data_IF_537919067124
#
_entry.id   IF_537919067124
#
_cell.length_a   1.000
_cell.length_b   1.000
_cell.length_c   1.000
_cell.angle_alpha   90.00
_cell.angle_beta   90.00
_cell.angle_gamma   90.00
#
_symmetry.space_group_name_H-M   'P 1'
#
loop_
_entity.id
_entity.type
_entity.pdbx_description
1 polymer ?
#
# COMPACT_ATOMS: atom_id res chain seq x y z
N UNK A 1 -1.63 -3.08 -11.22
CA UNK A 1 -2.39 -2.90 -12.60
C UNK A 1 -0.85 -2.67 -13.34
N UNK A 2 -1.23 -3.44 -14.71
CA UNK A 2 0.14 -3.33 -15.99
C UNK A 2 -0.37 -1.59 -16.22
N UNK A 3 0.53 -0.75 -16.21
CA UNK A 3 0.15 0.53 -16.58
C UNK A 3 -0.66 0.39 -17.81
N UNK A 4 -1.55 1.49 -18.52
CA UNK A 4 -2.21 1.60 -19.28
C UNK A 4 -2.06 1.48 -21.01
N UNK A 5 -0.50 1.22 -21.03
CA UNK A 5 0.41 1.02 -22.46
C UNK A 5 1.08 -0.77 -22.36
N UNK A 6 0.05 -1.34 -21.42
CA UNK A 6 0.53 -2.88 -21.46
C UNK A 6 2.11 -3.22 -20.82
N UNK A 7 2.56 -2.72 -20.63
CA UNK A 7 4.10 -2.19 -19.89
C UNK A 7 4.22 -2.57 -18.53
N UNK A 8 4.02 -3.41 -18.01
CA UNK A 8 3.97 -3.93 -16.75
C UNK A 8 5.33 -3.42 -15.60
N UNK A 9 5.36 -2.43 -16.30
CA UNK A 9 6.41 -1.51 -15.47
C UNK A 9 5.91 0.03 -14.62
N UNK A 10 6.02 -0.51 -12.68
CA UNK A 10 5.30 0.27 -11.90
C UNK A 10 6.33 1.94 -11.97
N UNK A 11 5.86 2.74 -11.49
CA UNK A 11 6.24 4.19 -10.78
C UNK A 11 7.80 4.09 -10.40
N UNK A 12 7.81 2.88 -9.28
CA UNK A 12 9.11 2.90 -8.34
C UNK A 12 10.15 1.97 -9.36
N UNK A 13 9.45 1.07 -10.73
CA UNK A 13 10.32 0.19 -11.36
C UNK A 13 11.51 1.36 -12.15
N UNK A 14 10.52 2.53 -12.65
CA UNK A 14 11.18 2.95 -13.57
C UNK A 14 11.56 4.13 -12.95
N UNK A 15 11.57 4.53 -11.85
CA UNK A 15 12.54 5.52 -11.02
C UNK A 15 14.13 4.62 -10.37
N UNK A 16 13.55 3.04 -10.74
CA UNK A 16 15.30 2.39 -10.21
C UNK A 16 15.70 2.24 -10.97
N UNK A 17 15.16 2.32 -12.83
CA UNK A 17 16.18 2.53 -13.88
C UNK A 17 16.37 3.54 -14.28
N UNK A 18 16.12 5.21 -13.92
CA UNK A 18 16.66 5.71 -14.61
C UNK A 18 18.17 6.18 -13.03
N UNK A 19 17.82 5.33 -11.97
CA UNK A 19 19.06 5.46 -11.07
C UNK A 19 20.30 4.96 -11.92
N UNK A 20 19.79 3.87 -12.23
CA UNK A 20 20.84 2.62 -12.90
C UNK A 20 21.00 3.68 -13.99
N UNK A 21 20.62 4.07 -14.87
CA UNK A 21 21.44 5.01 -16.14
C UNK A 21 21.71 6.39 -15.86
N UNK A 22 21.88 6.86 -13.92
CA UNK A 22 22.34 7.59 -14.07
C UNK A 22 21.86 9.42 -14.19
N UNK A 23 20.34 9.16 -14.45
CA UNK A 23 19.66 10.38 -14.67
C UNK A 23 18.89 10.59 -13.82
N UNK A 24 19.33 9.99 -12.64
CA UNK A 24 18.49 10.72 -11.47
C UNK A 24 19.58 10.32 -9.99
N UNK A 25 19.78 11.08 -8.98
CA UNK A 25 20.91 10.49 -7.84
C UNK A 25 20.60 9.46 -6.72
N UNK A 26 19.41 9.72 -6.51
CA UNK A 26 18.32 8.86 -5.77
C UNK A 26 16.38 9.34 -5.94
N UNK A 27 15.55 8.71 -5.46
CA UNK A 27 13.96 8.78 -5.44
C UNK A 27 13.52 8.00 -4.43
N UNK A 28 12.28 8.49 -3.95
CA UNK A 28 10.98 8.05 -3.29
C UNK A 28 10.58 7.53 -3.27
N UNK A 29 9.64 5.94 -3.26
CA UNK A 29 9.05 4.93 -3.76
C UNK A 29 8.34 4.40 -2.87
N UNK A 30 7.66 3.32 -3.42
CA UNK A 30 6.66 2.23 -2.54
C UNK A 30 7.62 1.29 -2.42
N UNK A 31 7.52 0.08 -1.88
CA UNK A 31 8.82 -1.31 -1.36
C UNK A 31 9.36 -1.54 -2.90
N UNK A 32 8.72 -1.66 -4.13
CA UNK A 32 9.27 -2.52 -5.15
C UNK A 32 10.13 -2.09 -5.72
N UNK A 33 10.16 -0.46 -6.34
CA UNK A 33 10.76 0.07 -6.68
C UNK A 33 12.12 0.14 -6.02
N UNK A 34 12.03 0.30 -5.05
CA UNK A 34 13.55 0.16 -3.61
C UNK A 34 14.07 -1.01 -3.55
N UNK A 35 13.26 -1.99 -3.63
CA UNK A 35 13.69 -3.30 -3.51
C UNK A 35 14.44 -3.76 -4.70
N UNK A 36 13.71 -3.28 -5.82
CA UNK A 36 14.82 -3.33 -7.28
C UNK A 36 15.99 -2.88 -6.84
N UNK A 37 16.16 -1.76 -6.79
CA UNK A 37 17.55 -0.62 -6.83
C UNK A 37 18.49 -1.40 -5.85
N UNK A 38 18.08 -1.68 -4.62
CA UNK A 38 18.88 -2.47 -3.61
C UNK A 38 19.55 -3.81 -4.54
N UNK A 39 18.41 -4.72 -4.86
CA UNK A 39 18.63 -6.32 -5.13
C UNK A 39 19.74 -6.28 -6.55
N UNK A 40 19.62 -5.09 -7.00
CA UNK A 40 20.22 -5.05 -8.71
C UNK A 40 21.80 -4.27 -8.01
N UNK A 41 21.81 -4.11 -6.72
CA UNK A 41 23.30 -3.31 -6.57
C UNK A 41 23.64 -1.92 -6.80
N UNK A 42 22.32 -0.89 -7.21
CA UNK A 42 22.77 0.39 -8.02
C UNK A 42 21.77 1.11 -6.78
N UNK A 43 21.47 0.81 -6.03
CA UNK A 43 21.37 2.03 -4.44
C UNK A 43 21.26 1.45 -3.49
N UNK A 44 21.28 2.56 -2.52
CA UNK A 44 21.30 2.08 -1.04
C UNK A 44 19.86 2.21 -0.70
N UNK A 45 19.29 2.19 0.45
CA UNK A 45 18.27 2.49 1.43
C UNK A 45 18.66 3.45 2.42
N UNK A 46 18.09 5.03 1.97
CA UNK A 46 18.87 6.24 2.94
C UNK A 46 18.25 5.54 4.35
N UNK A 47 16.95 6.11 3.96
CA UNK A 47 15.49 5.63 4.60
C UNK A 47 14.26 4.94 4.38
N UNK A 48 14.07 4.29 5.93
CA UNK A 48 12.56 3.55 5.07
C UNK A 48 11.80 3.78 6.55
N UNK A 49 10.34 4.22 5.98
CA UNK A 49 9.72 5.12 6.99
C UNK A 49 8.80 4.05 7.71
N UNK A 50 8.77 2.74 6.84
CA UNK A 50 7.92 1.49 6.95
C UNK A 50 9.03 0.99 8.45
N UNK A 51 10.08 1.39 8.86
CA UNK A 51 10.71 0.40 9.48
C UNK A 51 10.92 1.34 10.43
N UNK A 52 10.42 2.58 10.67
CA UNK A 52 10.53 3.24 11.88
C UNK A 52 11.54 4.57 11.37
N UNK A 53 12.40 4.41 10.34
CA UNK A 53 13.13 5.70 10.08
C UNK A 53 12.44 7.07 9.87
N UNK A 54 13.09 8.21 10.36
CA UNK A 54 12.25 9.21 10.24
C UNK A 54 11.61 10.15 11.07
N UNK A 55 10.40 10.90 11.11
CA UNK A 55 9.74 12.13 11.84
C UNK A 55 8.99 10.46 12.79
N UNK A 56 8.66 10.18 13.84
CA UNK A 56 7.92 9.73 14.44
C UNK A 56 5.89 9.83 14.31
N UNK A 57 5.86 10.96 13.53
CA UNK A 57 4.46 11.51 13.34
C UNK A 57 4.29 10.70 12.05
N UNK A 58 4.90 10.45 11.26
CA UNK A 58 4.54 9.99 10.15
C UNK A 58 4.54 8.09 10.24
N UNK A 59 4.42 7.29 11.76
CA UNK A 59 4.54 6.55 11.65
C UNK A 59 3.24 5.57 11.56
N UNK A 60 2.00 6.79 11.98
CA UNK A 60 0.37 6.60 12.31
C UNK A 60 0.18 6.73 10.69
N UNK A 61 0.43 7.12 9.59
CA UNK A 61 0.38 7.46 8.97
C UNK A 61 -0.03 5.81 7.91
N UNK A 62 -1.30 6.06 6.92
CA UNK A 62 -1.44 4.59 6.53
C UNK A 62 -2.05 5.77 4.66
N UNK A 63 -1.42 4.83 3.58
CA UNK A 63 -1.83 5.38 2.32
C UNK A 63 -2.26 4.10 1.47
N UNK A 64 -2.43 2.98 1.46
CA UNK A 64 -2.65 2.20 0.70
C UNK A 64 -4.56 2.02 1.33
N UNK A 65 -5.61 2.01 0.46
CA UNK A 65 -6.77 1.95 1.28
C UNK A 65 -7.62 1.43 0.00
N UNK A 66 -8.65 0.67 0.34
CA UNK A 66 -10.02 0.08 -0.35
C UNK A 66 -11.10 1.47 -0.27
N UNK A 67 -10.77 2.17 -1.43
CA UNK A 67 -12.08 3.07 -1.55
C UNK A 67 -12.91 2.62 -2.38
N UNK A 68 -14.50 3.32 -1.80
CA UNK A 68 -15.42 3.00 -3.10
C UNK A 68 -16.34 4.47 -2.33
N UNK A 69 -17.27 4.59 -3.58
CA UNK A 69 -18.27 5.67 -3.15
C UNK A 69 -19.24 5.59 -2.28
N UNK A 70 -19.68 6.50 -1.47
CA UNK A 70 -21.18 6.48 -0.82
C UNK A 70 -22.22 5.75 -2.23
N UNK A 71 -22.23 6.29 -2.90
CA UNK A 71 -23.31 5.89 -3.72
C UNK A 71 -23.25 4.27 -3.86
N UNK A 72 -21.86 3.53 -4.25
CA UNK A 72 -22.05 1.91 -4.47
C UNK A 72 -22.28 1.63 -2.97
N UNK A 73 -21.82 1.54 -2.05
CA UNK A 73 -22.39 1.41 -0.54
C UNK A 73 -23.81 1.03 -0.67
N UNK A 74 -24.34 2.14 -0.48
CA UNK A 74 -26.09 2.59 -0.65
C UNK A 74 -26.55 1.58 -1.46
N UNK A 75 -26.04 1.36 -2.74
CA UNK A 75 -26.70 0.41 -3.73
C UNK A 75 -26.52 -0.77 -3.89
N UNK A 76 -25.52 -1.05 -3.03
CA UNK A 76 -24.67 -2.39 -3.45
C UNK A 76 -24.22 -2.81 -1.92
N UNK A 77 -24.35 -2.65 -0.97
CA UNK A 77 -24.04 -3.14 0.23
C UNK A 77 -23.21 -4.50 0.46
N UNK A 78 -23.57 -5.07 0.04
CA UNK A 78 -22.79 -6.62 0.27
C UNK A 78 -21.66 -6.58 -1.01
N UNK A 79 -21.96 -5.95 -2.04
CA UNK A 79 -20.72 -6.07 -2.29
C UNK A 79 -19.81 -5.29 -2.71
N UNK A 80 -19.53 -4.04 -1.44
CA UNK A 80 -18.43 -3.33 -0.75
C UNK A 80 -18.37 -4.18 0.22
N UNK A 81 -18.95 -4.94 1.15
CA UNK A 81 -18.32 -6.03 2.12
C UNK A 81 -18.02 -6.87 1.86
N UNK A 82 -18.02 -7.80 0.50
CA UNK A 82 -17.55 -8.41 0.21
C UNK A 82 -16.04 -8.22 -0.88
N UNK A 83 -15.80 -6.96 -0.83
CA UNK A 83 -14.74 -6.46 -1.28
C UNK A 83 -13.80 -6.21 -0.08
N UNK A 84 -14.35 -6.14 0.86
CA UNK A 84 -13.44 -5.53 2.37
C UNK A 84 -13.27 -7.35 2.52
N UNK A 85 -13.90 -8.01 2.46
CA UNK A 85 -13.95 -9.74 3.00
C UNK A 85 -13.00 -10.25 2.24
N UNK A 86 -13.05 -10.00 0.91
CA UNK A 86 -11.35 -10.30 0.05
C UNK A 86 -10.36 -9.74 0.74
N UNK A 87 -10.11 -8.44 0.78
CA UNK A 87 -8.78 -8.07 1.80
C UNK A 87 -8.46 -8.93 2.51
N UNK A 88 -9.42 -8.84 3.00
CA UNK A 88 -9.18 -9.53 4.90
C UNK A 88 -8.77 -10.42 4.95
N UNK A 89 -9.29 -11.30 4.26
CA UNK A 89 -8.89 -12.74 4.21
C UNK A 89 -7.48 -12.75 3.09
N UNK A 90 -7.31 -11.78 1.99
CA UNK A 90 -5.71 -12.01 1.52
C UNK A 90 -5.05 -11.74 2.49
N UNK A 91 -5.24 -10.79 3.45
CA UNK A 91 -3.68 -10.62 4.00
C UNK A 91 -3.43 -11.60 5.54
N UNK A 92 -4.61 -12.82 5.73
CA UNK A 92 -4.47 -13.60 6.46
C UNK A 92 -3.76 -14.74 5.73
N UNK A 93 -4.54 -15.17 4.16
CA UNK A 93 -3.47 -16.04 3.62
C UNK A 93 -1.97 -15.66 3.37
N UNK A 94 -1.77 -14.35 3.01
CA UNK A 94 -0.42 -14.13 3.04
C UNK A 94 0.19 -14.49 4.42
N UNK A 95 -0.34 -14.05 5.81
CA UNK A 95 0.31 -14.41 6.70
C UNK A 95 0.37 -15.97 6.66
N UNK A 96 -0.51 -16.94 6.74
CA UNK A 96 -0.23 -18.25 6.59
C UNK A 96 0.92 -18.58 5.72
N UNK A 97 1.09 -17.82 4.18
CA UNK A 97 1.96 -17.85 3.22
C UNK A 97 2.42 -17.21 2.26
N UNK A 98 3.11 -16.49 2.20
CA UNK A 98 3.68 -15.68 1.61
C UNK A 98 4.26 -15.99 0.31
N UNK A 99 4.71 -16.94 0.19
CA UNK A 99 4.71 -17.16 -1.73
C UNK A 99 3.25 -17.31 -2.38
N UNK A 100 2.20 -17.33 -1.54
CA UNK A 100 1.04 -17.48 -2.28
C UNK A 100 1.09 -15.66 -3.21
N UNK A 101 1.73 -14.83 -2.57
CA UNK A 101 2.05 -13.48 -3.60
C UNK A 101 3.11 -13.22 -4.76
N UNK A 102 3.89 -14.71 -4.71
CA UNK A 102 4.55 -14.58 -6.01
C UNK A 102 4.05 -15.27 -7.08
N UNK A 103 3.30 -16.77 -6.41
CA UNK A 103 2.54 -17.34 -7.44
C UNK A 103 1.43 -16.31 -8.19
N UNK A 104 0.91 -15.49 -7.47
CA UNK A 104 -0.02 -14.47 -8.24
C UNK A 104 0.52 -13.06 -9.27
N UNK A 105 1.95 -13.05 -8.44
CA UNK A 105 2.96 -11.91 -9.02
C UNK A 105 3.32 -12.30 -11.18
N UNK A 106 3.88 -13.44 -10.65
CA UNK A 106 4.21 -14.60 -11.84
C UNK A 106 3.09 -14.54 -13.04
N UNK A 107 2.02 -13.88 -13.21
CA UNK A 107 0.76 -13.64 -13.68
C UNK A 107 0.31 -12.26 -13.84
N UNK A 108 1.20 -11.44 -13.21
CA UNK A 108 0.91 -9.96 -13.51
C UNK A 108 2.28 -8.68 -13.80
N UNK A 109 3.31 -9.63 -13.30
CA UNK A 109 4.26 -8.99 -13.19
C UNK A 109 5.35 -9.29 -13.81
N UNK A 110 6.80 -9.16 -14.61
CA UNK A 110 7.56 -9.95 -15.51
C UNK A 110 8.78 -10.51 -14.11
N UNK A 111 8.94 -11.73 -14.29
CA UNK A 111 9.72 -12.57 -13.47
C UNK A 111 11.03 -12.08 -12.51
N UNK A 112 11.57 -11.13 -12.43
CA UNK A 112 12.45 -10.87 -11.74
C UNK A 112 11.24 -10.03 -10.71
N UNK A 113 10.70 -9.00 -10.97
CA UNK A 113 9.78 -8.59 -9.81
C UNK A 113 8.30 -9.34 -8.94
N UNK A 114 8.79 -10.21 -10.03
CA UNK A 114 7.55 -11.15 -9.34
C UNK A 114 8.32 -12.36 -8.11
N UNK A 115 10.00 -12.88 -8.59
CA UNK A 115 10.60 -12.72 -7.49
C UNK A 115 10.93 -12.53 -6.28
N UNK A 116 10.57 -10.82 -6.27
CA UNK A 116 10.86 -9.80 -5.02
C UNK A 116 9.50 -10.04 -4.16
N UNK A 117 8.58 -10.17 -4.57
CA UNK A 117 7.14 -9.96 -4.10
C UNK A 117 6.65 -10.30 -3.01
N UNK A 118 7.23 -11.41 -2.53
CA UNK A 118 6.98 -12.52 -1.34
C UNK A 118 8.15 -11.97 -0.44
N UNK A 119 9.35 -11.20 -0.71
CA UNK A 119 10.35 -11.12 0.44
C UNK A 119 9.70 -9.19 0.57
N UNK A 120 9.06 -8.73 -0.22
CA UNK A 120 8.61 -7.55 0.47
C UNK A 120 7.31 -7.47 0.40
N UNK A 121 6.27 -8.46 0.29
CA UNK A 121 5.28 -8.85 1.43
C UNK A 121 5.28 -9.46 2.65
N UNK A 122 6.43 -10.60 3.23
CA UNK A 122 6.84 -11.11 4.11
C UNK A 122 7.27 -9.95 5.11
N UNK A 123 8.34 -8.94 4.63
CA UNK A 123 8.54 -8.02 5.27
C UNK A 123 7.81 -6.76 5.90
N UNK A 124 6.80 -6.68 5.28
CA UNK A 124 6.02 -5.47 5.43
C UNK A 124 4.19 -5.95 6.01
N UNK A 125 4.45 -7.37 5.89
CA UNK A 125 2.90 -8.03 6.68
C UNK A 125 3.34 -8.00 8.34
N UNK A 126 4.12 -7.55 9.02
CA UNK A 126 3.98 -6.88 10.55
C UNK A 126 2.86 -5.69 10.98
N UNK A 127 3.15 -4.76 9.65
CA UNK A 127 2.52 -3.95 9.42
C UNK A 127 1.12 -3.87 9.21
N UNK A 128 0.99 -4.65 8.32
CA UNK A 128 -0.45 -5.29 7.98
C UNK A 128 -2.06 -5.04 8.58
N UNK A 129 -2.88 -3.88 8.28
CA UNK A 129 -3.67 -4.00 10.04
C UNK A 129 -5.04 -3.59 8.68
N UNK A 130 -6.04 -4.68 8.63
CA UNK A 130 -7.20 -3.88 7.43
C UNK A 130 -8.33 -3.10 8.45
N UNK A 131 -7.86 -2.65 9.36
CA UNK A 131 -8.63 -1.30 9.97
C UNK A 131 -8.11 -0.23 10.03
N UNK A 132 -9.06 1.09 9.84
CA UNK A 132 -8.12 2.25 9.78
C UNK A 132 -8.71 2.72 10.92
N UNK A 133 -7.95 3.23 12.30
CA UNK A 133 -7.91 3.14 13.21
C UNK A 133 -8.78 5.12 13.62
N UNK A 134 -8.95 5.35 14.55
CA UNK A 134 -9.41 6.80 14.30
C UNK A 134 -7.84 8.09 14.54
N UNK A 135 -7.25 7.10 15.30
CA UNK A 135 -5.96 8.02 15.03
C UNK A 135 -5.33 7.92 14.35
N UNK A 136 -4.99 6.90 13.49
CA UNK A 136 -4.44 7.25 11.82
C UNK A 136 -5.29 8.05 10.73
N UNK A 137 -6.95 7.79 11.18
CA UNK A 137 -7.51 8.95 10.26
C UNK A 137 -7.54 10.21 10.94
N UNK A 138 -6.90 10.58 12.61
CA UNK A 138 -7.21 12.32 12.70
C UNK A 138 -5.17 12.59 12.55
N UNK A 139 -4.29 11.88 12.24
CA UNK A 139 -3.13 11.95 11.74
C UNK A 139 -2.96 12.66 10.59
N UNK A 140 -4.15 12.00 9.69
CA UNK A 140 -3.70 11.55 7.99
C UNK A 140 -4.83 13.33 7.88
N UNK A 141 -6.03 13.45 8.73
CA UNK A 141 -6.40 14.56 8.51
C UNK A 141 -5.91 15.96 9.25
N UNK A 142 -5.37 16.01 9.84
CA UNK A 142 -4.29 17.08 10.34
C UNK A 142 -3.34 17.36 9.11
N UNK A 143 -2.52 16.08 8.55
CA UNK A 143 -1.81 16.45 7.67
C UNK A 143 -2.23 16.84 6.35
N UNK A 144 -3.46 16.55 6.02
CA UNK A 144 -4.07 16.90 4.68
C UNK A 144 -4.49 18.68 4.45
N UNK A 145 -4.71 19.09 5.78
CA UNK A 145 -5.15 20.34 6.70
C UNK A 145 -4.21 21.15 6.63
N UNK A 146 -2.53 20.69 7.65
CA UNK A 146 -1.49 21.68 7.25
C UNK A 146 -0.86 21.68 5.72
N UNK A 147 -1.34 20.61 4.94
CA UNK A 147 -0.56 20.61 3.40
C UNK A 147 -1.61 21.57 2.48
N UNK A 148 -2.50 21.95 2.95
CA UNK A 148 -4.02 22.37 2.30
C UNK A 148 -4.56 21.75 1.06
N UNK A 149 -4.42 20.05 1.25
CA UNK A 149 -5.17 18.99 0.72
C UNK A 149 -6.71 19.10 0.95
N UNK A 150 -6.63 19.50 2.03
CA UNK A 150 -8.47 19.54 2.30
C UNK A 150 -8.35 21.24 3.15
N UNK A 151 -9.84 21.54 3.27
CA UNK A 151 -10.06 23.46 3.25
C UNK A 151 -10.38 22.78 4.86
N UNK A 152 -11.27 21.86 5.36
CA UNK A 152 -11.69 21.79 6.53
C UNK A 152 -11.44 20.37 6.87
N UNK A 153 -11.55 20.53 8.24
CA UNK A 153 -11.57 18.97 8.69
C UNK A 153 -12.75 18.00 8.92
N UNK A 154 -12.79 16.89 8.39
CA UNK A 154 -13.91 15.86 8.08
C UNK A 154 -13.99 14.79 9.41
N UNK A 155 -15.18 14.15 9.45
CA UNK A 155 -15.50 13.20 10.48
C UNK A 155 -14.80 12.09 9.93
N UNK A 156 -14.72 11.37 11.01
CA UNK A 156 -14.09 9.49 11.09
C UNK A 156 -15.01 8.90 10.19
N UNK A 157 -16.27 9.31 10.28
CA UNK A 157 -17.83 8.23 9.82
C UNK A 157 -17.80 8.44 8.38
N UNK A 158 -17.80 9.82 8.18
CA UNK A 158 -17.79 10.50 7.12
C UNK A 158 -16.73 9.80 5.49
N UNK A 159 -15.59 9.85 6.39
CA UNK A 159 -14.53 8.98 5.53
C UNK A 159 -14.32 7.62 5.71
N UNK A 160 -14.45 7.33 6.94
CA UNK A 160 -14.14 5.54 7.14
C UNK A 160 -15.70 4.83 6.94
N UNK A 161 -16.11 3.64 6.16
CA UNK A 161 -17.12 3.22 6.28
C UNK A 161 -17.07 2.30 7.46
N UNK A 162 -17.72 2.91 8.79
CA UNK A 162 -17.60 2.20 10.01
C UNK A 162 -18.59 0.68 9.96
N UNK A 163 -19.34 0.74 9.30
CA UNK A 163 -20.79 -0.44 9.04
C UNK A 163 -19.97 -1.31 8.67
N UNK A 164 -18.83 -1.44 8.08
CA UNK A 164 -17.44 -2.66 7.83
C UNK A 164 -16.77 -3.18 8.71
N UNK A 165 -16.54 -2.53 9.83
CA UNK A 165 -16.06 -2.39 10.90
C UNK A 165 -16.06 -4.23 11.50
N UNK A 166 -16.79 -4.91 11.64
CA UNK A 166 -16.60 -5.96 11.87
C UNK A 166 -16.19 -6.78 11.06
N UNK A 167 -16.10 -6.71 9.76
CA UNK A 167 -15.17 -7.70 8.61
C UNK A 167 -14.34 -7.51 8.79
N UNK A 168 -13.53 -6.20 9.64
CA UNK A 168 -11.76 -5.92 9.88
C UNK A 168 -11.48 -6.91 10.46
N UNK A 169 -11.72 -7.59 11.43
CA UNK A 169 -11.28 -8.66 12.24
C UNK A 169 -10.98 -10.12 11.27
N UNK A 170 -9.58 -10.70 11.64
CA UNK A 170 -9.49 -11.90 11.27
C UNK A 170 -10.13 -12.82 12.10
N UNK A 171 -11.02 -13.71 11.39
CA UNK A 171 -11.60 -15.16 12.14
C UNK A 171 -10.59 -16.05 11.79
#
# INVERSE_FOLDING_TARGET
>A
MPGATGAGVSFGVNAAKALEDGKIDGFWANGMGAEVAVRRGIGTMVLDARRGDGPKAAFGYTFPALATTTALIERSPEQAAAAVRALVKTQGALKANVNLATDVGRKWFPEFEASLIADVVARDLPFYDPGISRETFDLMNRFALAMGLAKQSARYEEVVAVQFRDLWKQR
#
